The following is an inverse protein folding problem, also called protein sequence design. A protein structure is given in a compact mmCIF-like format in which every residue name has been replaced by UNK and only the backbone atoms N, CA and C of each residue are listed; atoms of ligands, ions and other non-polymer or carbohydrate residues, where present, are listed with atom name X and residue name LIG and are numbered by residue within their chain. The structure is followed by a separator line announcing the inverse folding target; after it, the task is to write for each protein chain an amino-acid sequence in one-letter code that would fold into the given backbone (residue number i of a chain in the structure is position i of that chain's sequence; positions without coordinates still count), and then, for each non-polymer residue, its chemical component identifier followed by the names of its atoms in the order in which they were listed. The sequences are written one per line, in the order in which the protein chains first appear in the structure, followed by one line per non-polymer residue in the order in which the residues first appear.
data_IF_188434183448
#
_entry.id   IF_188434183448
#
_cell.length_a   1.000
_cell.length_b   1.000
_cell.length_c   1.000
_cell.angle_alpha   90.00
_cell.angle_beta   90.00
_cell.angle_gamma   90.00
#
_symmetry.space_group_name_H-M   'P 1'
#
loop_
_entity.id
_entity.type
_entity.pdbx_description
1 polymer ?
#
# COMPACT_ATOMS: atom_id res chain seq x y z
N UNK A 1 -4.80 -14.56 7.88
CA UNK A 1 -5.99 -13.89 7.33
C UNK A 1 -5.22 -12.38 7.44
N UNK A 2 -4.14 -11.67 6.49
CA UNK A 2 -4.00 -10.64 6.25
C UNK A 2 -4.65 -9.61 5.40
N UNK A 3 -3.72 -8.23 5.48
CA UNK A 3 -4.70 -6.75 5.40
C UNK A 3 -5.02 -6.80 4.30
N UNK A 4 -4.33 -6.74 3.17
CA UNK A 4 -4.60 -6.31 1.80
C UNK A 4 -5.42 -7.46 1.02
N UNK A 5 -6.02 -8.63 1.93
CA UNK A 5 -7.49 -9.09 1.36
C UNK A 5 -8.45 -8.10 2.55
N UNK A 6 -8.07 -8.22 3.61
CA UNK A 6 -9.66 -6.73 3.99
C UNK A 6 -9.94 -5.45 3.77
N UNK A 7 -8.75 -5.18 2.73
CA UNK A 7 -8.57 -3.83 2.21
C UNK A 7 -9.15 -3.93 1.02
N UNK A 8 -8.51 -5.24 0.07
CA UNK A 8 -9.35 -5.31 -0.86
C UNK A 8 -10.95 -5.55 -1.09
N UNK A 9 -10.96 -6.50 -0.32
CA UNK A 9 -12.81 -6.81 0.81
C UNK A 9 -13.52 -5.44 0.69
N UNK A 10 -13.11 -4.77 1.84
CA UNK A 10 -13.17 -3.09 1.69
C UNK A 10 -13.85 -2.13 0.60
N UNK A 11 -12.78 -2.17 0.08
CA UNK A 11 -13.08 -1.37 -1.25
C UNK A 11 -14.13 -2.22 -2.28
N UNK A 12 -14.12 -3.75 -2.15
CA UNK A 12 -15.48 -4.81 -2.90
C UNK A 12 -16.32 -4.26 -2.79
N UNK A 13 -16.85 -4.39 -1.31
CA UNK A 13 -18.08 -4.55 0.05
C UNK A 13 -18.68 -2.50 -0.58
N UNK A 14 -17.55 -1.62 -0.25
CA UNK A 14 -17.48 -0.23 -0.60
C UNK A 14 -18.31 0.26 -2.09
N UNK A 15 -17.83 -0.64 -3.50
CA UNK A 15 -17.49 -0.45 -4.64
C UNK A 15 -18.93 -1.06 -4.64
N UNK A 16 -19.45 -2.08 -4.17
CA UNK A 16 -20.64 -3.27 -4.22
C UNK A 16 -21.99 -2.01 -3.66
N UNK A 17 -22.24 -1.53 -2.56
CA UNK A 17 -22.49 -0.78 -1.92
C UNK A 17 -23.08 0.63 -2.25
N UNK A 18 -21.80 1.09 -3.45
CA UNK A 18 -21.68 2.23 -3.75
C UNK A 18 -22.90 2.23 -5.21
N UNK A 19 -22.51 0.97 -6.17
CA UNK A 19 -23.25 0.62 -7.47
C UNK A 19 -25.05 0.35 -6.61
N UNK A 20 -25.07 -0.34 -5.31
CA UNK A 20 -26.09 -0.76 -4.85
C UNK A 20 -27.22 0.58 -4.42
N UNK A 21 -26.52 1.66 -3.86
CA UNK A 21 -27.21 2.91 -3.74
C UNK A 21 -27.82 4.14 -4.76
N UNK A 22 -27.23 3.68 -6.16
CA UNK A 22 -27.39 4.04 -7.08
C UNK A 22 -28.87 3.48 -7.73
N UNK A 23 -30.48 4.63 -7.78
CA UNK A 23 -31.21 4.26 -8.53
C UNK A 23 -31.46 3.46 -9.93
N UNK A 24 -30.52 4.11 -10.69
CA UNK A 24 -30.82 4.03 -12.14
C UNK A 24 -29.51 2.81 -12.00
N UNK A 25 -28.79 2.06 -11.29
CA UNK A 25 -28.38 0.57 -11.76
C UNK A 25 -29.19 -0.18 -11.92
N UNK A 26 -29.34 0.03 -13.57
CA UNK A 26 -29.87 -1.38 -14.34
C UNK A 26 -28.71 -2.44 -14.14
N UNK A 27 -29.12 -3.90 -14.08
CA UNK A 27 -28.47 -4.77 -14.11
C UNK A 27 -27.37 -5.33 -15.61
N UNK A 28 -26.21 -4.56 -14.96
CA UNK A 28 -25.77 -4.44 -16.21
C UNK A 28 -24.69 -5.15 -16.18
N UNK A 29 -23.95 -6.00 -17.50
CA UNK A 29 -22.49 -6.74 -17.52
C UNK A 29 -21.29 -6.36 -16.15
N UNK A 30 -21.17 -4.67 -16.25
CA UNK A 30 -20.29 -4.63 -15.20
C UNK A 30 -20.40 -5.16 -13.76
N UNK A 31 -22.14 -5.44 -13.57
CA UNK A 31 -22.14 -6.06 -12.59
C UNK A 31 -22.12 -7.41 -11.91
N UNK A 32 -22.40 -8.37 -13.01
CA UNK A 32 -21.66 -9.47 -12.88
C UNK A 32 -20.33 -9.78 -13.22
N UNK A 33 -19.52 -8.90 -14.14
CA UNK A 33 -18.28 -8.80 -14.39
C UNK A 33 -17.73 -8.61 -13.08
N UNK A 34 -18.21 -7.28 -11.94
CA UNK A 34 -17.73 -7.36 -10.87
C UNK A 34 -18.06 -8.48 -9.85
N UNK A 35 -19.05 -9.35 -9.68
CA UNK A 35 -19.31 -10.56 -9.34
C UNK A 35 -17.71 -11.86 -9.53
N UNK A 36 -18.07 -11.84 -10.77
CA UNK A 36 -16.90 -13.08 -11.11
C UNK A 36 -15.60 -12.56 -10.61
N UNK A 37 -14.91 -11.14 -10.64
CA UNK A 37 -14.26 -10.47 -10.23
C UNK A 37 -13.85 -10.46 -8.57
N UNK A 38 -14.79 -10.53 -7.86
CA UNK A 38 -14.78 -10.61 -6.26
C UNK A 38 -14.78 -12.18 -5.81
N UNK A 39 -15.39 -12.93 -6.75
CA UNK A 39 -15.42 -14.45 -6.09
C UNK A 39 -13.88 -15.09 -6.81
N UNK A 40 -13.21 -14.21 -7.63
CA UNK A 40 -11.51 -15.18 -8.23
C UNK A 40 -10.64 -13.62 -7.06
N UNK A 41 -10.93 -12.61 -6.94
CA UNK A 41 -10.39 -11.95 -5.96
C UNK A 41 -10.17 -12.87 -4.74
N UNK A 42 -11.63 -13.16 -4.31
CA UNK A 42 -11.49 -14.17 -2.90
C UNK A 42 -10.86 -15.44 -2.74
N UNK A 43 -10.67 -16.10 -3.84
CA UNK A 43 -9.70 -17.79 -4.13
C UNK A 43 -8.21 -16.83 -3.45
N UNK A 44 -8.20 -15.95 -4.70
CA UNK A 44 -6.62 -15.85 -4.61
C UNK A 44 -6.20 -14.76 -3.40
N UNK A 45 -7.68 -14.42 -2.75
CA UNK A 45 -6.94 -13.76 -1.06
C UNK A 45 -7.07 -15.29 0.22
N UNK A 46 -7.40 -16.07 -0.66
CA UNK A 46 -7.40 -17.47 0.48
C UNK A 46 -6.08 -17.93 0.08
N UNK A 47 -5.49 -18.23 -1.23
CA UNK A 47 -4.33 -19.13 -1.49
C UNK A 47 -3.00 -18.64 -0.77
N UNK A 48 -2.75 -17.41 -1.15
CA UNK A 48 -1.08 -16.68 -0.80
C UNK A 48 -0.81 -15.65 0.16
N UNK A 49 -0.21 -16.48 1.08
CA UNK A 49 -0.16 -15.26 2.16
C UNK A 49 0.61 -14.09 2.59
N UNK A 50 0.69 -13.43 1.88
CA UNK A 50 1.55 -12.01 1.65
C UNK A 50 1.95 -10.96 2.26
N UNK A 51 0.92 -9.86 2.01
CA UNK A 51 0.61 -8.87 2.84
C UNK A 51 0.72 -8.59 4.05
N UNK A 52 1.81 -7.43 4.60
CA UNK A 52 1.62 -7.07 5.96
C UNK A 52 0.28 -6.40 6.32
N UNK A 53 0.46 -5.83 7.82
CA UNK A 53 -0.73 -5.47 8.48
C UNK A 53 -0.41 -4.01 8.74
N UNK A 54 -1.74 -3.36 8.86
CA UNK A 54 -1.55 -1.71 8.84
C UNK A 54 -1.20 -1.00 10.36
N UNK A 55 -1.30 -1.77 10.98
CA UNK A 55 -1.06 -1.64 12.53
C UNK A 55 0.28 -1.85 12.69
N UNK A 56 1.12 -2.25 11.59
CA UNK A 56 2.70 -2.45 11.36
C UNK A 56 2.99 -0.97 10.92
N UNK A 57 2.44 -0.15 10.61
CA UNK A 57 2.72 1.35 9.95
C UNK A 57 3.06 2.07 11.01
N UNK A 58 4.63 2.52 10.47
CA UNK A 58 5.75 3.40 11.41
C UNK A 58 6.76 4.60 10.75
N UNK A 59 5.53 5.84 11.06
CA UNK A 59 6.30 6.57 9.79
C UNK A 59 7.44 7.71 10.63
N UNK A 60 8.19 6.89 11.46
CA UNK A 60 9.86 7.40 12.11
C UNK A 60 10.67 7.54 11.12
N UNK A 61 11.30 8.83 10.78
CA UNK A 61 12.59 8.95 10.48
C UNK A 61 13.52 8.07 10.58
N UNK A 62 13.80 7.46 11.91
CA UNK A 62 14.72 6.79 12.52
C UNK A 62 14.73 5.46 11.74
N UNK A 63 12.98 4.92 11.82
CA UNK A 63 12.63 3.76 11.34
C UNK A 63 12.85 3.43 9.81
N UNK A 64 12.86 4.79 8.84
CA UNK A 64 12.82 4.96 7.36
C UNK A 64 14.50 5.03 7.39
N UNK A 65 15.31 5.62 7.73
CA UNK A 65 16.80 5.57 8.05
C UNK A 65 17.11 4.23 8.05
N UNK A 66 16.98 3.79 9.42
CA UNK A 66 17.50 1.99 9.56
C UNK A 66 17.32 1.00 8.25
N UNK A 67 15.64 1.30 7.51
CA UNK A 67 15.05 0.28 6.92
C UNK A 67 16.45 0.94 5.35
N UNK A 68 16.64 1.80 4.75
CA UNK A 68 17.74 2.49 3.90
C UNK A 68 19.12 1.87 4.12
N UNK A 69 19.28 1.62 5.55
CA UNK A 69 20.80 1.59 5.81
C UNK A 69 21.26 0.11 5.29
N UNK A 70 20.13 -0.62 6.13
CA UNK A 70 19.92 -2.36 6.00
C UNK A 70 19.54 -2.35 4.41
N UNK A 71 19.26 -1.62 3.50
CA UNK A 71 19.44 -1.68 2.15
C UNK A 71 20.35 -1.69 1.12
N UNK A 72 21.43 -1.02 1.94
CA UNK A 72 23.01 -0.23 1.92
C UNK A 72 22.93 1.02 0.84
N UNK A 73 21.54 1.40 0.56
CA UNK A 73 21.08 2.76 0.10
C UNK A 73 21.68 4.19 1.12
N UNK A 74 22.04 5.14 -0.09
CA UNK A 74 22.00 6.56 -0.21
C UNK A 74 20.73 7.06 0.22
N UNK A 75 20.47 8.13 0.20
CA UNK A 75 19.74 8.85 -0.18
C UNK A 75 19.19 9.04 -1.45
N UNK A 76 20.86 9.48 -2.24
CA UNK A 76 20.37 9.24 -3.67
C UNK A 76 19.92 8.26 -4.21
N UNK A 77 20.89 7.43 -4.11
CA UNK A 77 20.18 5.80 -4.49
C UNK A 77 18.99 5.31 -4.49
N UNK A 78 17.99 5.54 -3.14
CA UNK A 78 17.11 5.55 -2.72
C UNK A 78 16.06 6.36 -3.55
N UNK A 79 16.65 7.33 -3.70
CA UNK A 79 15.55 8.60 -4.78
C UNK A 79 15.33 7.67 -6.10
N UNK A 80 16.96 7.20 -6.66
CA UNK A 80 16.86 6.74 -8.07
C UNK A 80 16.35 5.30 -8.23
N UNK A 81 16.34 4.62 -7.31
CA UNK A 81 15.57 3.21 -7.31
C UNK A 81 13.68 3.45 -7.20
N UNK A 82 13.33 4.47 -6.26
CA UNK A 82 11.63 4.70 -5.96
C UNK A 82 11.67 5.72 -7.24
N UNK A 83 12.17 6.02 -8.22
CA UNK A 83 12.06 7.47 -9.05
C UNK A 83 11.32 8.51 -8.44
N UNK A 84 11.59 8.98 -6.75
CA UNK A 84 11.12 10.10 -6.51
C UNK A 84 12.68 10.82 -6.67
N UNK A 85 12.25 12.35 -6.34
CA UNK A 85 13.31 13.23 -5.67
C UNK A 85 14.43 12.66 -4.48
N UNK A 86 15.84 13.55 -4.59
CA UNK A 86 16.25 13.21 -3.04
C UNK A 86 15.47 13.96 -2.21
N UNK A 87 15.11 15.29 -2.53
CA UNK A 87 14.37 16.06 -1.55
C UNK A 87 12.73 15.92 -0.83
N UNK A 88 12.02 14.93 -1.81
CA UNK A 88 11.48 13.95 -0.90
C UNK A 88 11.56 12.84 0.11
N UNK A 89 13.03 12.25 -0.46
CA UNK A 89 13.72 11.73 0.85
C UNK A 89 14.21 12.12 2.39
N UNK A 90 14.45 13.44 1.74
CA UNK A 90 14.50 14.47 2.73
C UNK A 90 13.46 14.74 3.52
N UNK A 91 12.65 14.91 3.16
CA UNK A 91 11.35 15.19 3.89
C UNK A 91 10.61 14.07 4.74
N UNK A 92 11.54 13.01 4.39
CA UNK A 92 10.20 11.68 4.83
C UNK A 92 11.54 11.09 6.20
N UNK A 93 12.75 11.38 5.97
CA UNK A 93 14.17 10.90 7.09
C UNK A 93 14.41 12.41 7.51
N UNK A 94 14.28 13.36 7.38
CA UNK A 94 14.99 14.86 7.93
C UNK A 94 14.13 14.72 9.68
N UNK A 95 14.54 15.17 10.91
CA UNK A 95 14.15 15.60 12.06
C UNK A 95 14.05 17.30 12.14
N UNK A 96 14.04 17.82 11.26
CA UNK A 96 13.81 19.02 11.34
C UNK A 96 12.36 19.83 10.85
N UNK A 97 12.09 20.89 11.32
CA UNK A 97 11.02 21.63 11.01
C UNK A 97 10.20 21.61 9.52
N UNK A 98 11.21 20.95 8.56
CA UNK A 98 10.31 20.51 7.41
C UNK A 98 10.11 18.86 7.04
N UNK A 99 10.18 18.47 8.19
CA UNK A 99 9.82 16.56 8.04
C UNK A 99 8.28 16.86 7.53
N UNK A 100 7.83 15.33 7.38
CA UNK A 100 6.99 14.75 6.63
C UNK A 100 6.49 13.52 7.31
N UNK A 101 5.87 12.73 8.11
CA UNK A 101 5.45 11.30 7.99
C UNK A 101 5.54 10.98 6.57
N UNK A 102 6.16 9.95 6.12
CA UNK A 102 6.62 8.91 5.16
C UNK A 102 5.36 7.98 4.86
N UNK A 103 4.36 8.08 3.83
CA UNK A 103 3.34 7.64 3.30
C UNK A 103 3.64 5.93 3.50
N UNK A 104 2.30 5.15 3.56
CA UNK A 104 3.05 3.58 4.05
C UNK A 104 3.34 2.89 2.89
N UNK A 105 3.34 3.65 1.88
CA UNK A 105 3.94 2.57 0.64
C UNK A 105 5.50 3.04 0.70
N UNK A 106 5.83 4.09 1.01
CA UNK A 106 7.30 4.46 1.16
C UNK A 106 7.87 3.42 2.16
N UNK A 107 7.23 3.20 3.60
CA UNK A 107 7.72 1.96 4.33
C UNK A 107 7.14 0.40 3.47
N UNK A 108 6.76 0.47 2.96
CA UNK A 108 6.21 -0.85 2.37
C UNK A 108 7.30 -1.00 1.17
N UNK A 109 7.62 -0.01 0.16
CA UNK A 109 8.80 0.25 -0.53
C UNK A 109 10.30 0.13 -0.10
N UNK A 110 10.70 0.13 1.16
CA UNK A 110 11.68 0.46 2.11
C UNK A 110 12.19 -1.20 2.19
N UNK A 111 11.15 -1.76 3.37
CA UNK A 111 10.51 -3.10 3.45
C UNK A 111 11.08 -3.96 2.62
N UNK A 112 10.31 -3.78 1.65
CA UNK A 112 10.94 -4.52 0.15
C UNK A 112 11.79 -4.73 -0.30
N UNK A 113 13.13 -3.58 -0.29
CA UNK A 113 14.30 -3.72 -0.38
C UNK A 113 15.35 -4.08 0.83
N UNK A 114 14.84 -4.78 2.20
CA UNK A 114 15.42 -5.32 2.95
C UNK A 114 14.84 -6.98 3.43
N UNK A 115 14.20 -7.11 2.45
CA UNK A 115 13.72 -8.67 2.86
C UNK A 115 14.12 -9.54 1.91
N UNK A 116 14.54 -10.37 1.56
CA UNK A 116 15.35 -11.30 1.24
C UNK A 116 14.63 -11.96 -0.16
#
# INVERSE_FOLDING_TARGET
MKLERRIALANAVKFYDQCKADKNAVETGAMNDAHEWLIEAAREALAEDAYPNPDDYNPDPAYMINLRERAGLTQVQLAQRLRLSRRVIQYYEGADSTHRNAPFAYQLALESLVRP
#
